data_IF_247186628110
#
_entry.id   IF_247186628110
#
_cell.length_a   1.000
_cell.length_b   1.000
_cell.length_c   1.000
_cell.angle_alpha   90.00
_cell.angle_beta   90.00
_cell.angle_gamma   90.00
#
_symmetry.space_group_name_H-M   'P 1'
#
loop_
_entity.id
_entity.type
_entity.pdbx_description
1 polymer ?
#
# COMPACT_ATOMS: atom_id res chain seq x y z
N UNK A 1 21.07 5.81 0.82
CA UNK A 1 20.42 5.58 1.75
C UNK A 1 19.54 4.03 1.00
N UNK A 2 20.22 2.71 1.73
CA UNK A 2 19.51 1.17 1.37
C UNK A 2 17.94 1.86 2.05
N UNK A 3 17.05 1.34 0.77
CA UNK A 3 15.89 1.86 1.19
C UNK A 3 15.11 0.34 1.32
N UNK A 4 14.64 0.20 2.63
CA UNK A 4 14.31 -0.92 3.39
C UNK A 4 12.96 -1.54 3.16
N UNK A 5 13.13 -1.20 1.80
CA UNK A 5 11.33 -1.48 1.12
C UNK A 5 11.71 -2.80 0.55
N UNK A 6 10.96 -3.90 0.74
CA UNK A 6 10.89 -5.70 0.90
C UNK A 6 9.27 -5.66 -0.18
N UNK A 7 9.78 -6.26 -1.42
CA UNK A 7 8.43 -6.81 -1.92
C UNK A 7 7.91 -7.85 -1.69
N UNK A 8 6.13 -7.59 -1.20
CA UNK A 8 5.19 -8.47 -0.63
C UNK A 8 4.48 -8.94 -1.90
N UNK A 9 4.48 -10.19 -1.67
CA UNK A 9 3.11 -10.80 -2.16
C UNK A 9 2.04 -9.72 -2.53
N UNK A 10 1.03 -9.74 -3.32
CA UNK A 10 -0.52 -8.47 -2.66
C UNK A 10 -1.22 -9.39 -2.03
N UNK A 11 -1.68 -10.80 -2.16
CA UNK A 11 -2.57 -11.68 -1.23
C UNK A 11 -1.85 -11.20 0.47
N UNK A 12 -0.83 -10.71 1.01
CA UNK A 12 -0.11 -9.93 2.25
C UNK A 12 -0.57 -8.90 2.60
N UNK A 13 -1.01 -8.49 1.82
CA UNK A 13 -1.53 -6.45 1.89
C UNK A 13 -2.56 -6.37 3.06
N UNK A 14 -2.98 -7.31 3.78
CA UNK A 14 -4.26 -6.96 4.92
C UNK A 14 -2.98 -7.70 6.23
N UNK A 15 -2.12 -8.39 6.24
CA UNK A 15 -0.77 -8.42 7.30
C UNK A 15 -0.52 -7.32 7.43
N UNK A 16 0.01 -6.41 6.34
CA UNK A 16 1.20 -4.91 6.62
C UNK A 16 -0.29 -3.98 7.00
N UNK A 17 -1.34 -4.12 7.82
CA UNK A 17 -1.83 -3.53 8.71
C UNK A 17 -1.06 -2.62 9.82
N UNK A 18 -0.77 -1.01 9.83
CA UNK A 18 0.20 -0.32 10.58
C UNK A 18 1.94 -0.20 10.10
N UNK A 19 2.02 -1.18 8.96
CA UNK A 19 2.91 -0.41 7.88
C UNK A 19 2.96 0.03 6.81
N UNK A 20 4.19 1.37 7.06
CA UNK A 20 4.54 1.77 6.03
C UNK A 20 4.46 0.50 4.10
N UNK A 21 3.88 1.08 3.61
CA UNK A 21 3.52 0.41 2.13
C UNK A 21 3.97 1.62 0.91
N UNK A 22 4.45 1.07 0.18
CA UNK A 22 4.21 1.35 -1.53
C UNK A 22 3.55 0.30 -2.34
N UNK A 23 2.40 0.89 -2.86
CA UNK A 23 1.41 0.06 -3.77
C UNK A 23 1.66 0.95 -5.14
N UNK A 24 2.13 0.08 -6.09
CA UNK A 24 2.90 0.38 -7.65
C UNK A 24 1.74 0.09 -8.41
N UNK A 25 0.88 0.57 -9.30
CA UNK A 25 0.55 0.25 -10.75
C UNK A 25 0.49 0.91 -11.68
N UNK A 26 0.22 0.42 -12.93
CA UNK A 26 0.57 0.93 -13.94
C UNK A 26 0.95 2.29 -13.93
N UNK A 27 -0.23 3.10 -13.21
CA UNK A 27 0.07 4.77 -13.90
C UNK A 27 0.17 5.51 -12.49
N UNK A 28 0.01 4.81 -11.26
CA UNK A 28 0.10 5.20 -10.31
C UNK A 28 1.13 4.61 -9.08
N UNK A 29 1.70 5.49 -8.22
CA UNK A 29 2.48 4.92 -6.82
C UNK A 29 1.34 5.39 -6.10
N UNK A 30 0.92 4.82 -4.82
CA UNK A 30 0.64 4.81 -3.34
C UNK A 30 2.04 5.03 -2.16
N UNK A 31 2.31 5.72 -1.72
CA UNK A 31 3.45 5.55 -0.75
C UNK A 31 2.52 6.39 0.40
N UNK A 32 2.74 5.23 1.65
CA UNK A 32 2.33 5.59 3.22
C UNK A 32 1.80 4.80 3.98
N UNK A 33 1.41 4.97 5.20
CA UNK A 33 0.95 4.14 6.50
C UNK A 33 -0.50 3.66 5.91
N UNK A 34 -0.23 2.23 6.05
CA UNK A 34 -1.68 1.09 5.91
C UNK A 34 -2.57 1.27 6.95
N UNK A 35 -3.28 2.26 7.02
CA UNK A 35 -4.38 2.11 8.01
C UNK A 35 -5.47 1.08 8.23
N UNK A 36 -6.08 0.68 7.22
CA UNK A 36 -6.97 0.06 7.12
C UNK A 36 -7.51 -0.90 5.34
N UNK A 37 -8.12 -1.72 5.39
CA UNK A 37 -8.60 -2.19 4.42
C UNK A 37 -10.65 -2.27 4.17
N UNK A 38 -10.90 -1.73 4.09
CA UNK A 38 -12.15 -2.27 3.56
C UNK A 38 -12.95 -2.91 2.20
N UNK A 39 -13.90 -3.37 2.49
CA UNK A 39 -14.22 -3.50 1.23
C UNK A 39 -14.39 -2.86 -0.17
N UNK A 40 -14.25 -1.51 0.00
CA UNK A 40 -14.23 -0.65 -1.12
C UNK A 40 -12.87 0.11 -1.33
N UNK A 41 -12.52 0.04 -0.55
CA UNK A 41 -11.36 1.16 -0.23
C UNK A 41 -9.96 0.73 0.42
N UNK A 42 -8.70 0.83 0.02
CA UNK A 42 -7.93 1.23 0.71
C UNK A 42 -7.27 2.79 1.13
N UNK A 43 -7.19 2.52 2.84
CA UNK A 43 -6.65 3.69 3.79
C UNK A 43 -5.34 3.43 4.07
N UNK A 44 -4.56 4.79 3.14
CA UNK A 44 -3.11 4.88 3.24
C UNK A 44 -3.44 6.35 4.28
N UNK A 45 -2.46 6.12 5.05
CA UNK A 45 -1.85 7.75 5.84
C UNK A 45 -1.37 8.37 5.17
N UNK A 46 -0.73 9.45 4.63
CA UNK A 46 0.14 10.44 4.19
C UNK A 46 0.54 11.49 4.61
N UNK A 47 1.95 11.82 5.03
CA UNK A 47 2.01 12.90 5.38
C UNK A 47 1.83 12.85 7.30
N UNK A 48 1.44 14.07 7.74
CA UNK A 48 1.59 13.93 9.11
C UNK A 48 -0.28 14.28 9.53
N UNK A 49 -0.67 12.96 8.91
CA UNK A 49 -2.36 12.24 9.36
C UNK A 49 -3.00 12.66 8.40
N UNK A 50 -2.82 12.91 7.67
CA UNK A 50 -3.73 12.60 6.34
C UNK A 50 -4.03 11.38 5.71
N UNK A 51 -5.15 11.14 5.91
CA UNK A 51 -5.24 9.79 5.62
C UNK A 51 -6.17 9.92 3.96
N UNK A 52 -5.75 9.29 2.97
CA UNK A 52 -6.29 8.96 1.68
C UNK A 52 -7.28 7.72 1.69
N UNK A 53 -7.97 7.72 0.88
CA UNK A 53 -8.80 6.10 0.13
C UNK A 53 -8.82 5.74 -0.88
N UNK A 54 -7.96 4.86 -1.19
CA UNK A 54 -7.40 4.95 -2.68
C UNK A 54 -8.29 3.71 -2.91
N UNK A 55 -9.12 3.51 -4.20
CA UNK A 55 -9.92 2.37 -4.82
C UNK A 55 -9.42 1.23 -4.53
N UNK A 56 -10.22 0.26 -3.76
CA UNK A 56 -9.58 -1.32 -3.93
C UNK A 56 -9.46 -2.20 -5.32
N UNK A 57 -10.30 -1.65 -6.71
CA UNK A 57 -10.08 -2.13 -7.94
C UNK A 57 -8.73 -1.93 -8.26
N UNK A 58 -7.97 -1.07 -7.85
CA UNK A 58 -6.37 -0.87 -8.21
C UNK A 58 -5.84 -2.14 -7.72
N UNK A 59 -6.37 -2.82 -7.36
CA UNK A 59 -5.51 -4.15 -6.51
C UNK A 59 -6.19 -5.35 -7.54
N UNK A 60 -6.99 -4.95 -8.87
CA UNK A 60 -7.26 -6.11 -9.93
C UNK A 60 -6.16 -5.08 -11.35
N UNK A 61 -5.21 -4.25 -11.26
CA UNK A 61 -4.14 -4.56 -12.14
C UNK A 61 -2.87 -5.32 -12.01
N UNK A 62 -2.73 -5.82 -13.38
CA UNK A 62 -2.05 -7.32 -13.59
C UNK A 62 -0.33 -6.69 -13.29
N UNK A 63 -0.39 -4.91 -13.27
CA UNK A 63 1.02 -4.71 -12.91
C UNK A 63 1.31 -4.44 -10.97
N UNK A 64 0.13 -4.85 -10.18
CA UNK A 64 0.44 -4.19 -9.29
C UNK A 64 1.35 -4.92 -8.29
N UNK A 65 2.58 -3.96 -7.53
CA UNK A 65 3.28 -4.10 -6.61
C UNK A 65 3.32 -3.62 -5.66
N UNK A 66 3.18 -4.73 -4.87
CA UNK A 66 3.60 -4.38 -3.29
C UNK A 66 4.61 -4.28 -2.26
N UNK A 67 5.07 -3.07 -1.87
CA UNK A 67 6.89 -2.90 -0.97
C UNK A 67 6.04 -2.50 0.21
N UNK A 68 6.72 -3.39 0.90
CA UNK A 68 6.71 -2.73 2.65
C UNK A 68 7.86 -2.52 3.47
N UNK A 69 8.08 -1.65 4.18
CA UNK A 69 9.33 -0.83 4.78
C UNK A 69 9.21 -1.94 6.30
N UNK A 70 10.83 -2.72 5.41
CA UNK A 70 11.57 -3.85 6.64
C UNK A 70 10.38 -4.68 7.48
N UNK A 71 10.22 -5.78 7.38
CA UNK A 71 9.18 -6.56 7.61
C UNK A 71 11.00 -7.92 8.60
#
# INVERSE_FOLDING_TARGET
MRSNWKSHPISELGDQIGKAIMLTCKENAYIGGLKDITEKFIMIEVGEGMVIAVDRTVLNDESIELHVVGG
#
